data_IF_824108368084
#
_entry.id   IF_824108368084
#
_cell.length_a   1.000
_cell.length_b   1.000
_cell.length_c   1.000
_cell.angle_alpha   90.00
_cell.angle_beta   90.00
_cell.angle_gamma   90.00
#
_symmetry.space_group_name_H-M   'P 1'
#
loop_
_entity.id
_entity.type
_entity.pdbx_description
1 polymer ?
#
# COMPACT_ATOMS: atom_id res chain seq x y z
N UNK A 1 13.91 10.17 -10.08
CA UNK A 1 13.36 8.83 -11.53
C UNK A 1 14.64 7.89 -11.37
N UNK A 2 15.63 8.55 -11.98
CA UNK A 2 16.98 7.46 -12.30
C UNK A 2 17.28 6.51 -10.93
N UNK A 3 16.64 6.37 -9.59
CA UNK A 3 16.73 5.34 -8.61
C UNK A 3 15.43 4.65 -8.69
N UNK A 4 14.45 5.07 -8.56
CA UNK A 4 13.22 5.04 -8.59
C UNK A 4 12.85 3.20 -9.04
N UNK A 5 12.90 2.23 -8.72
CA UNK A 5 12.05 0.80 -9.51
C UNK A 5 10.61 1.73 -9.99
N UNK A 6 10.27 0.46 -11.02
CA UNK A 6 9.46 0.46 -11.74
C UNK A 6 8.66 -0.96 -12.00
N UNK A 7 7.74 -1.07 -11.89
CA UNK A 7 7.14 -2.47 -11.86
C UNK A 7 5.97 -2.54 -12.49
N UNK A 8 6.20 -3.27 -13.86
CA UNK A 8 5.12 -3.32 -14.82
C UNK A 8 4.58 -4.92 -14.43
N UNK A 9 3.57 -4.72 -14.03
CA UNK A 9 2.61 -5.57 -13.31
C UNK A 9 1.77 -6.39 -14.49
N UNK A 10 1.55 -7.54 -14.67
CA UNK A 10 -0.09 -8.02 -15.83
C UNK A 10 -1.33 -7.83 -14.99
N UNK A 11 -1.33 -8.00 -13.78
CA UNK A 11 -2.29 -8.35 -12.64
C UNK A 11 -2.56 -6.74 -12.12
N UNK A 12 -3.89 -6.87 -11.15
CA UNK A 12 -3.93 -5.55 -9.75
C UNK A 12 -2.88 -6.07 -8.77
N UNK A 13 -2.79 -7.27 -8.33
CA UNK A 13 -1.75 -7.15 -8.00
C UNK A 13 -0.26 -6.60 -7.78
N UNK A 14 0.37 -5.83 -7.42
CA UNK A 14 1.33 -5.77 -8.04
C UNK A 14 3.05 -7.14 -7.45
N UNK A 15 2.67 -7.61 -7.26
CA UNK A 15 3.55 -8.95 -6.56
C UNK A 15 3.35 -10.11 -7.59
N UNK A 16 1.89 -10.23 -8.24
CA UNK A 16 1.46 -11.05 -8.86
C UNK A 16 2.51 -10.72 -10.47
N UNK A 17 3.19 -12.01 -10.99
CA UNK A 17 4.56 -12.31 -12.04
C UNK A 17 4.96 -10.94 -12.24
N UNK A 18 5.53 -10.62 -11.23
CA UNK A 18 6.47 -9.31 -10.98
C UNK A 18 8.07 -9.80 -10.25
N UNK A 19 9.05 -8.84 -10.40
CA UNK A 19 10.22 -9.14 -9.34
C UNK A 19 10.09 -7.79 -7.91
N UNK A 20 8.83 -7.57 -7.55
CA UNK A 20 8.44 -6.77 -6.66
C UNK A 20 9.07 -7.48 -5.32
N UNK A 21 8.55 -8.37 -5.20
CA UNK A 21 9.20 -8.93 -3.95
C UNK A 21 10.76 -9.05 -3.86
N UNK A 22 11.32 -9.71 -4.66
CA UNK A 22 13.05 -9.89 -4.74
C UNK A 22 13.44 -8.51 -4.27
N UNK A 23 12.86 -7.04 -5.10
CA UNK A 23 13.66 -5.96 -5.46
C UNK A 23 13.43 -5.06 -3.94
N UNK A 24 12.08 -5.81 -3.09
CA UNK A 24 11.87 -5.47 -1.55
C UNK A 24 12.92 -5.92 -0.89
N UNK A 25 13.01 -7.34 -1.17
CA UNK A 25 13.94 -8.03 -0.19
C UNK A 25 15.19 -8.06 0.07
N UNK A 26 15.80 -7.05 -1.32
CA UNK A 26 17.10 -7.36 -1.99
C UNK A 26 17.70 -5.96 -1.07
N UNK A 27 16.74 -5.01 -1.08
CA UNK A 27 16.66 -3.44 -0.20
C UNK A 27 16.42 -3.23 0.92
N UNK A 28 16.52 -4.94 1.96
CA UNK A 28 15.70 -4.81 3.11
C UNK A 28 14.85 -4.52 3.80
N UNK A 29 13.71 -3.79 2.72
CA UNK A 29 12.36 -3.06 2.99
C UNK A 29 11.77 -3.90 3.62
N UNK A 30 10.77 -3.38 5.14
CA UNK A 30 9.83 -4.08 5.86
C UNK A 30 8.54 -3.61 5.83
N UNK A 31 8.56 -1.97 6.03
CA UNK A 31 7.52 -1.43 6.09
C UNK A 31 7.29 -0.88 4.79
N UNK A 32 5.96 -0.56 4.18
CA UNK A 32 5.81 -0.05 2.81
C UNK A 32 4.51 1.25 3.03
N UNK A 33 4.64 1.89 2.63
CA UNK A 33 3.54 3.20 2.46
C UNK A 33 3.16 2.68 1.21
N UNK A 34 1.80 2.88 0.76
CA UNK A 34 0.87 2.22 -0.54
C UNK A 34 -0.12 3.54 -0.83
N UNK A 35 0.16 4.05 -1.98
CA UNK A 35 -0.46 5.40 -2.39
C UNK A 35 -0.88 4.65 -3.52
N UNK A 36 -1.93 5.64 -4.44
CA UNK A 36 -2.50 5.00 -6.03
C UNK A 36 -3.83 4.98 -5.97
N UNK A 37 -4.08 4.28 -7.12
CA UNK A 37 -5.31 4.05 -7.76
C UNK A 37 -5.66 2.55 -8.36
N UNK A 38 -6.59 1.87 -8.81
CA UNK A 38 -7.67 2.32 -7.50
C UNK A 38 -8.19 1.60 -6.30
N UNK A 39 -8.49 2.29 -5.09
CA UNK A 39 -7.98 1.75 -3.41
C UNK A 39 -8.76 0.62 -3.48
N UNK A 40 -9.72 0.21 -3.57
CA UNK A 40 -10.27 -1.55 -3.39
C UNK A 40 -9.72 -2.52 -4.82
N UNK A 41 -9.09 -1.95 -5.88
CA UNK A 41 -8.56 -3.13 -6.58
C UNK A 41 -6.92 -2.94 -6.45
N UNK A 42 -6.38 -2.44 -7.16
CA UNK A 42 -4.98 -2.40 -7.05
C UNK A 42 -3.91 -2.39 -6.11
N UNK A 43 -4.77 -1.04 -5.22
CA UNK A 43 -3.59 -1.03 -3.88
C UNK A 43 -4.20 -1.80 -3.14
N UNK A 44 -5.56 -2.17 -2.46
CA UNK A 44 -5.95 -3.25 -1.42
C UNK A 44 -5.39 -4.89 -1.89
N UNK A 45 -5.56 -5.12 -3.67
CA UNK A 45 -4.96 -5.94 -3.56
C UNK A 45 -3.03 -6.68 -2.99
N UNK A 46 -2.57 -5.16 -3.67
CA UNK A 46 -1.21 -5.39 -3.27
C UNK A 46 -0.68 -5.13 -1.92
N UNK A 47 -1.68 -4.61 -1.29
CA UNK A 47 -1.66 -4.54 0.02
C UNK A 47 -1.65 -5.76 0.63
N UNK A 48 -2.75 -6.89 0.40
CA UNK A 48 -3.20 -7.80 1.09
C UNK A 48 -2.11 -8.26 0.85
N UNK A 49 -1.51 -8.77 -0.22
CA UNK A 49 -0.26 -9.13 -0.86
C UNK A 49 1.03 -9.17 -0.26
N UNK A 50 1.29 -7.86 0.06
CA UNK A 50 2.40 -7.48 0.66
C UNK A 50 2.06 -8.23 2.29
N UNK A 51 1.20 -7.94 2.85
CA UNK A 51 0.61 -8.02 4.58
C UNK A 51 0.79 -9.75 4.46
N UNK A 52 0.58 -10.46 4.12
CA UNK A 52 0.58 -11.95 3.88
C UNK A 52 1.88 -11.93 3.45
N UNK A 53 2.89 -11.40 2.90
CA UNK A 53 4.72 -11.70 2.83
C UNK A 53 5.15 -11.69 4.52
N UNK A 54 4.51 -10.78 4.87
CA UNK A 54 4.99 -10.08 6.44
C UNK A 54 5.62 -8.87 6.10
N UNK A 55 5.45 -7.69 5.18
CA UNK A 55 5.51 -6.41 5.31
C UNK A 55 4.71 -5.72 5.72
N UNK A 56 5.30 -4.59 6.77
CA UNK A 56 4.34 -3.80 7.38
C UNK A 56 3.74 -2.93 6.42
N UNK A 57 2.58 -2.43 6.56
CA UNK A 57 1.59 -2.01 5.44
C UNK A 57 1.14 -0.79 6.39
N UNK A 58 1.06 0.52 5.30
CA UNK A 58 0.15 1.60 5.73
C UNK A 58 -0.23 2.31 4.37
N UNK A 59 -1.55 2.49 4.41
CA UNK A 59 -2.29 2.98 3.29
C UNK A 59 -2.80 4.18 3.32
N UNK A 60 -2.32 5.54 2.86
CA UNK A 60 -2.69 7.08 2.74
C UNK A 60 -4.04 7.17 2.52
N UNK A 61 -4.81 7.76 3.42
CA UNK A 61 -6.41 7.39 2.41
C UNK A 61 -6.98 8.55 1.47
N UNK A 62 -5.94 9.84 1.78
CA UNK A 62 -6.36 11.26 0.69
C UNK A 62 -5.12 11.05 -0.46
N UNK A 63 -4.37 9.60 -0.05
CA UNK A 63 -3.30 9.43 -1.72
C UNK A 63 -4.04 8.34 -2.61
N UNK A 64 -4.97 7.93 -2.09
CA UNK A 64 -6.13 6.64 -2.89
C UNK A 64 -7.35 7.38 -3.14
N UNK A 65 -7.92 7.22 -4.30
CA UNK A 65 -9.03 6.82 -4.77
C UNK A 65 -9.48 5.60 -5.46
N UNK A 66 -11.35 5.81 -5.66
CA UNK A 66 -11.44 4.45 -6.15
C UNK A 66 -12.63 4.95 -7.24
N UNK A 67 -13.23 4.25 -8.06
CA UNK A 67 -14.34 4.84 -8.99
C UNK A 67 -15.52 5.16 -8.69
N UNK A 68 -15.76 4.72 -6.87
CA UNK A 68 -16.65 4.92 -6.12
C UNK A 68 -16.69 5.27 -5.09
N UNK A 69 -17.13 6.34 -4.33
CA UNK A 69 -16.54 6.77 -2.91
C UNK A 69 -16.89 6.00 -2.10
N UNK A 70 -18.19 5.16 -2.00
CA UNK A 70 -18.21 3.95 -1.19
C UNK A 70 -17.42 2.88 -0.81
N UNK A 71 -16.93 2.30 -2.56
CA UNK A 71 -16.10 1.44 -2.26
C UNK A 71 -14.65 2.11 -1.99
N UNK A 72 -13.92 2.87 -1.92
CA UNK A 72 -12.90 3.43 -1.39
C UNK A 72 -12.83 3.70 0.61
N UNK A 73 -14.35 3.91 0.72
CA UNK A 73 -14.54 3.91 2.25
C UNK A 73 -14.49 2.52 2.22
N UNK A 74 -15.07 1.52 2.44
CA UNK A 74 -15.55 0.10 2.52
C UNK A 74 -13.98 -0.64 2.60
N UNK A 75 -13.02 -0.49 1.33
CA UNK A 75 -11.25 -0.50 1.50
C UNK A 75 -10.98 -0.23 2.58
N UNK A 76 -10.83 0.78 2.90
CA UNK A 76 -10.18 1.09 3.92
C UNK A 76 -10.51 0.71 5.57
N UNK A 77 -11.93 1.11 5.64
CA UNK A 77 -12.42 -0.01 6.58
C UNK A 77 -11.91 -1.31 6.80
N UNK A 78 -11.61 -1.68 5.68
CA UNK A 78 -11.43 -3.50 5.62
C UNK A 78 -10.20 -3.79 6.58
N UNK A 79 -8.92 -2.62 6.20
CA UNK A 79 -7.91 -2.68 6.60
C UNK A 79 -7.66 -2.55 8.07
N UNK A 80 -8.38 -1.80 8.83
CA UNK A 80 -8.48 -1.07 10.00
C UNK A 80 -9.10 -2.72 11.22
N UNK A 81 -9.94 -3.31 10.76
CA UNK A 81 -10.24 -4.21 11.13
C UNK A 81 -9.99 -5.46 12.37
N UNK A 82 -10.12 -6.29 13.12
CA UNK A 82 -9.71 -6.91 14.07
C UNK A 82 -8.23 -6.45 14.28
N UNK A 83 -7.94 -4.89 15.12
CA UNK A 83 -6.61 -4.23 14.93
C UNK A 83 -5.60 -3.83 14.07
N UNK A 84 -6.44 -4.28 13.31
CA UNK A 84 -5.63 -4.01 11.56
C UNK A 84 -4.82 -5.03 11.18
N UNK A 85 -5.82 -5.63 10.35
CA UNK A 85 -5.56 -7.01 10.05
C UNK A 85 -4.99 -6.88 8.73
N UNK A 86 -4.79 -5.62 8.44
CA UNK A 86 -4.01 -5.67 6.74
C UNK A 86 -2.97 -4.95 6.84
N UNK A 87 -2.70 -4.02 7.82
CA UNK A 87 -1.74 -2.68 8.40
C UNK A 87 -2.42 -1.48 9.25
N UNK A 88 -2.18 -0.42 8.73
CA UNK A 88 -2.58 0.36 9.23
C UNK A 88 -3.06 1.78 7.85
N UNK A 89 -3.97 2.56 8.45
CA UNK A 89 -4.26 3.86 7.50
C UNK A 89 -4.06 5.07 7.70
N UNK A 90 -3.87 6.39 7.56
CA UNK A 90 -3.88 7.64 8.02
C UNK A 90 -3.63 8.46 6.78
N UNK A 91 -3.25 9.65 6.89
CA UNK A 91 -3.55 10.68 6.03
C UNK A 91 -2.01 11.30 5.72
N UNK A 92 -1.98 11.79 4.53
CA UNK A 92 0.02 12.37 4.02
C UNK A 92 0.66 13.80 5.19
N UNK A 93 -1.10 14.48 5.39
CA UNK A 93 -0.07 15.62 6.79
C UNK A 93 0.27 15.09 7.56
N UNK A 94 -0.39 13.29 8.61
CA UNK A 94 0.04 12.83 9.56
C UNK A 94 1.38 12.22 9.17
N UNK A 95 1.56 11.81 8.10
CA UNK A 95 2.62 11.05 7.54
C UNK A 95 3.71 11.94 7.83
N UNK A 96 3.63 13.21 7.40
CA UNK A 96 4.56 14.22 6.86
C UNK A 96 5.04 14.71 8.40
N UNK A 97 4.34 15.42 9.20
CA UNK A 97 4.44 15.87 10.19
C UNK A 97 5.66 14.86 11.08
N UNK A 98 5.28 13.02 11.00
CA UNK A 98 5.57 12.32 12.17
C UNK A 98 7.67 12.29 10.98
N UNK A 99 7.59 12.23 9.66
CA UNK A 99 8.59 12.12 9.59
C UNK A 99 9.72 13.57 9.52
N UNK A 100 8.85 14.60 9.58
CA UNK A 100 9.53 16.03 9.95
C UNK A 100 9.68 15.77 11.91
N UNK A 101 9.86 15.00 12.20
CA UNK A 101 10.26 14.66 13.91
C UNK A 101 11.10 13.64 13.76
N UNK A 102 12.15 13.37 12.66
CA UNK A 102 12.66 11.99 12.74
C UNK A 102 14.09 12.35 12.46
#
# INVERSE_FOLDING_TARGET
MANETIIDKPGKGSFYATDLELVLHTRGIKNLIITGITTDVCVHTTMREANDRGFECMVLSDCCAATEQKHHEAALSMIKMQGGIFGAVTDSATLLDALATA
#
